data_IF_719902089713
#
_entry.id   IF_719902089713
#
_cell.length_a   1.000
_cell.length_b   1.000
_cell.length_c   1.000
_cell.angle_alpha   90.00
_cell.angle_beta   90.00
_cell.angle_gamma   90.00
#
_symmetry.space_group_name_H-M   'P 1'
#
loop_
_entity.id
_entity.type
_entity.pdbx_description
1 polymer ?
#
# COMPACT_ATOMS: atom_id res chain seq x y z
N UNK A 1 3.23 -42.30 -74.79
CA UNK A 1 4.70 -42.30 -75.13
C UNK A 1 5.69 -42.47 -73.97
N UNK A 2 6.89 -42.92 -73.36
CA UNK A 2 7.78 -42.90 -72.50
C UNK A 2 7.61 -42.12 -71.11
N UNK A 3 8.22 -43.06 -70.10
CA UNK A 3 8.86 -43.77 -69.40
C UNK A 3 10.11 -43.01 -68.98
N UNK A 4 10.68 -43.08 -68.00
CA UNK A 4 11.52 -42.67 -66.72
C UNK A 4 12.42 -41.61 -66.72
N UNK A 5 12.95 -41.16 -65.74
CA UNK A 5 13.55 -41.56 -64.20
C UNK A 5 13.06 -40.94 -63.12
N UNK A 6 12.98 -40.57 -61.55
CA UNK A 6 13.94 -41.13 -60.86
C UNK A 6 14.87 -40.42 -60.10
N UNK A 7 14.59 -39.70 -58.95
CA UNK A 7 15.60 -39.65 -57.53
C UNK A 7 16.79 -38.86 -57.06
N UNK A 8 16.32 -38.67 -55.78
CA UNK A 8 17.59 -37.91 -54.95
C UNK A 8 17.20 -36.20 -54.85
N UNK A 9 16.81 -35.41 -53.31
CA UNK A 9 17.41 -35.54 -52.26
C UNK A 9 18.40 -34.38 -52.12
N UNK A 10 18.75 -33.17 -51.23
CA UNK A 10 18.17 -32.95 -50.04
C UNK A 10 18.18 -31.47 -49.88
N UNK A 11 17.18 -30.57 -49.60
CA UNK A 11 17.50 -29.59 -48.25
C UNK A 11 17.86 -27.45 -48.26
N UNK A 12 17.15 -26.66 -47.88
CA UNK A 12 17.77 -25.98 -47.27
C UNK A 12 17.50 -24.48 -48.59
N UNK A 13 16.62 -23.22 -47.78
CA UNK A 13 16.21 -23.00 -46.90
C UNK A 13 15.64 -21.84 -47.11
N UNK A 14 15.06 -21.09 -45.62
CA UNK A 14 13.98 -19.90 -45.46
C UNK A 14 13.26 -18.99 -46.32
N UNK A 15 12.21 -19.11 -45.79
CA UNK A 15 11.20 -17.38 -46.11
C UNK A 15 11.45 -16.49 -44.88
N UNK A 16 11.65 -15.55 -45.06
CA UNK A 16 11.77 -14.37 -44.68
C UNK A 16 10.95 -14.18 -43.56
N UNK A 17 11.14 -13.41 -42.24
CA UNK A 17 10.73 -13.19 -40.92
C UNK A 17 10.61 -11.24 -41.72
N UNK A 18 9.24 -10.67 -41.48
CA UNK A 18 9.27 -9.81 -41.57
C UNK A 18 9.46 -8.53 -40.27
N UNK A 19 10.44 -7.63 -40.43
CA UNK A 19 10.86 -6.84 -38.98
C UNK A 19 9.48 -5.76 -38.96
N UNK A 20 9.11 -5.96 -37.98
CA UNK A 20 8.37 -4.83 -37.19
C UNK A 20 9.31 -4.28 -36.74
N UNK A 21 9.70 -2.66 -37.25
CA UNK A 21 10.55 -2.23 -35.86
C UNK A 21 9.44 -1.41 -35.19
N UNK A 22 9.50 -2.18 -34.27
CA UNK A 22 9.00 -1.14 -33.00
C UNK A 22 9.25 0.47 -32.67
N UNK A 23 8.94 1.60 -33.52
CA UNK A 23 9.22 2.18 -32.83
C UNK A 23 9.05 2.98 -31.68
N UNK A 24 9.94 3.12 -30.48
CA UNK A 24 10.15 3.62 -29.13
C UNK A 24 9.83 5.19 -29.15
N UNK A 25 8.63 5.20 -29.68
CA UNK A 25 7.84 6.38 -29.70
C UNK A 25 6.18 6.25 -28.78
N UNK A 26 6.58 5.91 -28.07
CA UNK A 26 5.01 5.09 -26.76
C UNK A 26 5.25 4.46 -25.32
N UNK A 27 6.32 4.74 -25.16
CA UNK A 27 6.88 5.06 -23.79
C UNK A 27 7.11 6.36 -22.77
N UNK A 28 6.18 7.42 -23.72
CA UNK A 28 6.25 8.68 -23.03
C UNK A 28 4.79 9.44 -23.19
N UNK A 29 3.52 8.09 -22.68
CA UNK A 29 1.93 8.52 -22.63
C UNK A 29 1.71 7.32 -22.21
N UNK A 30 2.12 6.83 -21.05
CA UNK A 30 1.51 6.46 -19.93
C UNK A 30 1.30 6.69 -18.34
N UNK A 31 1.91 8.65 -18.55
CA UNK A 31 1.52 9.41 -17.45
C UNK A 31 0.69 9.76 -17.04
N UNK A 32 0.37 9.04 -15.61
CA UNK A 32 -0.73 8.51 -14.85
C UNK A 32 -2.10 10.06 -15.01
N UNK A 33 -3.04 9.97 -16.32
CA UNK A 33 -3.82 10.41 -16.12
C UNK A 33 -5.09 10.49 -15.41
N UNK A 34 -4.79 9.97 -13.97
CA UNK A 34 -5.99 9.57 -13.31
C UNK A 34 -5.73 10.29 -11.47
N UNK A 35 -5.20 11.85 -11.56
CA UNK A 35 -5.16 12.64 -10.67
C UNK A 35 -5.12 14.30 -11.05
N UNK A 36 -6.49 14.28 -10.51
CA UNK A 36 -6.59 16.21 -10.73
C UNK A 36 -5.58 17.07 -9.47
N UNK A 37 -4.58 16.74 -9.67
CA UNK A 37 -3.38 17.66 -8.81
C UNK A 37 -3.74 18.71 -9.95
N UNK A 38 -3.84 19.96 -8.84
CA UNK A 38 -3.30 21.27 -9.48
C UNK A 38 -2.17 21.38 -10.00
N UNK A 39 -1.75 21.34 -10.75
CA UNK A 39 -0.32 21.83 -11.64
C UNK A 39 0.33 23.17 -10.87
N UNK A 40 -0.40 24.29 -9.97
CA UNK A 40 -0.02 25.62 -9.66
C UNK A 40 -0.80 25.24 -8.24
N UNK A 41 -0.86 24.17 -7.98
CA UNK A 41 -1.36 24.01 -6.19
C UNK A 41 0.21 24.52 -5.66
N UNK A 42 0.30 24.79 -4.92
CA UNK A 42 0.95 25.63 -3.52
C UNK A 42 0.33 25.77 -2.40
N UNK A 43 1.26 25.20 -1.43
CA UNK A 43 0.72 25.35 0.08
C UNK A 43 1.84 26.12 0.95
N UNK A 44 0.68 27.65 0.65
CA UNK A 44 1.15 28.74 1.43
C UNK A 44 0.29 29.81 2.37
N UNK A 45 -1.04 28.87 2.89
CA UNK A 45 -1.81 29.25 3.72
C UNK A 45 -2.77 30.04 2.95
N UNK A 46 -2.70 29.92 1.42
CA UNK A 46 -4.16 30.90 0.73
C UNK A 46 -5.64 29.56 0.37
N UNK A 47 -4.97 28.40 0.68
CA UNK A 47 -6.06 27.71 0.70
C UNK A 47 -6.00 26.95 1.79
N UNK A 48 -6.99 25.70 2.16
CA UNK A 48 -6.63 24.66 2.81
C UNK A 48 -7.17 23.39 2.41
N UNK A 49 -6.50 23.17 1.32
CA UNK A 49 -6.06 22.39 0.82
C UNK A 49 -5.00 21.23 1.64
N UNK A 50 -5.58 21.57 2.48
CA UNK A 50 -3.98 19.75 3.50
C UNK A 50 -4.28 18.55 2.98
N UNK A 51 -5.37 17.97 2.11
CA UNK A 51 -5.17 16.77 1.77
C UNK A 51 -4.37 16.71 0.52
N UNK A 52 -4.42 17.66 -0.65
CA UNK A 52 -3.44 17.74 -1.46
C UNK A 52 -2.01 18.36 -1.48
N UNK A 53 -1.83 18.63 -0.15
CA UNK A 53 -0.59 18.86 0.08
C UNK A 53 0.01 17.46 0.72
N UNK A 54 -0.52 17.13 1.74
CA UNK A 54 -0.16 15.82 2.18
C UNK A 54 0.12 14.69 0.85
N UNK A 55 -0.56 14.44 -0.23
CA UNK A 55 -0.46 13.60 -1.11
C UNK A 55 0.94 14.16 -1.93
N UNK A 56 1.33 15.13 -2.41
CA UNK A 56 2.14 15.72 -2.61
C UNK A 56 3.71 15.63 -1.78
N UNK A 57 3.08 15.51 -0.48
CA UNK A 57 4.44 14.83 0.20
C UNK A 57 4.79 13.61 -0.02
N UNK A 58 3.60 12.54 0.00
CA UNK A 58 3.44 11.14 0.14
C UNK A 58 3.94 11.01 -1.33
N UNK A 59 4.04 11.54 -2.09
CA UNK A 59 4.45 11.52 -3.81
C UNK A 59 5.77 11.90 -3.65
N UNK A 60 6.15 12.88 -2.95
CA UNK A 60 8.00 13.07 -2.76
C UNK A 60 8.43 12.17 -2.12
N UNK A 61 7.59 10.83 -1.39
CA UNK A 61 8.43 10.09 -0.03
C UNK A 61 9.15 10.12 0.91
N UNK A 62 8.06 11.23 1.19
CA UNK A 62 8.17 11.63 2.94
C UNK A 62 7.93 10.63 3.70
N UNK A 63 7.68 10.80 5.06
CA UNK A 63 6.87 9.73 5.96
C UNK A 63 6.19 10.45 7.24
N UNK A 64 5.53 10.23 7.84
CA UNK A 64 4.64 10.63 8.79
C UNK A 64 4.40 9.27 10.05
N UNK A 65 4.46 9.67 11.25
CA UNK A 65 3.42 9.03 12.27
C UNK A 65 1.89 8.65 11.72
N UNK A 66 1.49 7.53 12.22
CA UNK A 66 0.41 7.09 12.38
C UNK A 66 -0.25 7.90 12.92
N UNK A 67 -1.47 8.85 12.87
CA UNK A 67 -2.36 8.99 13.77
C UNK A 67 -2.63 8.36 15.08
N UNK A 68 -1.92 8.47 16.16
CA UNK A 68 -3.16 8.18 17.05
C UNK A 68 -4.41 8.62 17.44
N UNK A 69 -5.19 8.03 17.17
CA UNK A 69 -6.69 8.37 17.02
C UNK A 69 -7.61 7.50 18.24
N UNK A 70 -8.50 8.24 19.62
CA UNK A 70 -9.45 7.11 20.16
C UNK A 70 -9.89 6.30 19.21
N UNK A 71 -10.93 6.81 18.47
CA UNK A 71 -11.61 6.00 17.63
C UNK A 71 -11.59 6.45 16.17
N UNK A 72 -11.45 5.62 15.02
CA UNK A 72 -12.11 6.30 13.68
C UNK A 72 -13.23 6.60 13.41
N UNK A 73 -13.47 7.77 12.79
CA UNK A 73 -15.12 7.67 12.59
C UNK A 73 -15.99 6.99 11.97
N UNK A 74 -17.09 7.17 11.75
CA UNK A 74 -18.03 6.22 11.11
C UNK A 74 -17.91 6.32 10.11
N UNK A 75 -17.95 7.34 9.68
CA UNK A 75 -18.18 8.22 7.85
C UNK A 75 -16.47 8.06 7.18
N UNK A 76 -15.73 8.22 8.07
CA UNK A 76 -14.13 7.67 7.63
C UNK A 76 -14.23 5.92 6.87
N UNK A 77 -14.89 5.68 8.06
CA UNK A 77 -14.99 3.67 7.80
C UNK A 77 -15.88 3.48 6.83
N UNK A 78 -16.91 3.81 6.62
CA UNK A 78 -17.82 4.02 5.40
C UNK A 78 -17.46 4.28 4.38
N UNK A 79 -16.47 5.03 4.09
CA UNK A 79 -15.51 5.24 3.25
C UNK A 79 -14.75 4.84 2.55
N UNK A 80 -14.12 4.13 3.42
CA UNK A 80 -13.34 2.81 3.48
C UNK A 80 -13.57 1.86 2.78
N UNK A 81 -14.38 1.36 3.55
CA UNK A 81 -15.31 0.02 3.56
C UNK A 81 -15.49 -0.30 1.91
N UNK A 82 -15.93 -0.19 1.01
CA UNK A 82 -16.04 0.00 -0.81
C UNK A 82 -14.48 -0.34 -1.43
N UNK A 83 -13.57 0.38 -0.37
CA UNK A 83 -11.99 -0.16 -0.71
C UNK A 83 -11.42 -1.30 -0.39
N UNK A 84 -12.36 -2.08 0.70
CA UNK A 84 -11.88 -2.61 1.51
C UNK A 84 -10.23 -2.61 2.16
N UNK A 85 -10.18 -1.80 2.47
CA UNK A 85 -8.84 -0.59 3.17
C UNK A 85 -9.48 -0.48 4.63
N UNK A 86 -8.25 -0.85 5.52
CA UNK A 86 -8.00 -0.91 7.22
C UNK A 86 -7.63 0.54 6.91
N UNK A 87 -8.30 1.63 7.73
CA UNK A 87 -7.37 2.82 8.33
C UNK A 87 -6.05 2.74 8.53
N UNK A 88 -5.78 1.59 9.72
CA UNK A 88 -4.55 1.22 10.60
C UNK A 88 -3.05 0.67 9.29
N UNK A 89 -3.84 0.40 8.21
CA UNK A 89 -3.15 -0.15 6.99
C UNK A 89 -2.91 0.88 5.69
N UNK A 90 -3.28 2.38 6.41
CA UNK A 90 -2.35 3.89 5.51
C UNK A 90 -1.73 4.29 6.07
N UNK A 91 -0.58 4.97 5.47
CA UNK A 91 0.52 5.73 5.72
C UNK A 91 0.03 6.98 6.24
N UNK A 92 0.75 7.55 7.69
CA UNK A 92 0.32 7.83 8.64
C UNK A 92 -0.16 9.47 7.42
N UNK A 93 0.54 9.83 6.39
CA UNK A 93 0.24 10.85 5.46
C UNK A 93 -1.17 10.61 5.37
N UNK A 94 -1.39 9.60 4.64
CA UNK A 94 -2.38 9.51 3.74
C UNK A 94 -3.75 9.21 5.24
N UNK A 95 -3.39 8.74 6.31
CA UNK A 95 -4.42 9.10 7.43
C UNK A 95 -5.50 10.17 7.68
N UNK A 96 -4.06 11.17 7.97
CA UNK A 96 -4.25 12.48 7.50
C UNK A 96 -5.17 13.07 6.45
N UNK A 97 -4.30 12.97 5.68
CA UNK A 97 -5.22 13.10 4.26
C UNK A 97 -6.46 12.98 4.27
N UNK A 98 -7.01 11.87 4.92
CA UNK A 98 -8.51 10.97 4.54
C UNK A 98 -9.11 11.53 5.78
N UNK A 99 -8.46 12.08 7.05
CA UNK A 99 -9.48 12.24 8.28
C UNK A 99 -9.65 13.97 7.94
N UNK A 100 -8.94 14.81 7.22
CA UNK A 100 -9.03 16.13 7.37
C UNK A 100 -10.34 16.46 5.32
N UNK A 101 -9.72 15.55 4.68
CA UNK A 101 -10.94 15.72 3.67
C UNK A 101 -12.29 15.15 3.81
N UNK A 102 -12.36 14.28 4.93
CA UNK A 102 -13.51 13.82 5.38
C UNK A 102 -14.41 14.68 6.57
N UNK A 103 -13.99 15.54 6.49
CA UNK A 103 -14.62 16.89 7.49
C UNK A 103 -14.15 16.68 9.07
N UNK A 104 -12.69 16.23 9.21
CA UNK A 104 -12.58 16.28 10.50
C UNK A 104 -10.93 16.71 10.90
N UNK A 105 -11.16 17.52 12.18
CA UNK A 105 -9.24 18.01 12.63
C UNK A 105 -9.60 17.38 14.39
N UNK A 106 -8.15 17.44 14.93
CA UNK A 106 -8.13 16.90 15.87
C UNK A 106 -7.73 17.59 17.14
N UNK A 107 -8.53 17.08 18.06
CA UNK A 107 -8.35 17.57 19.35
C UNK A 107 -6.93 17.91 20.14
N UNK A 108 -6.49 17.80 21.21
CA UNK A 108 -5.11 17.93 21.94
C UNK A 108 -5.13 16.53 22.39
N UNK A 109 -6.43 15.95 22.56
CA UNK A 109 -6.79 14.58 23.39
C UNK A 109 -6.75 13.49 22.30
N UNK A 110 -6.60 13.40 21.21
CA UNK A 110 -6.30 12.84 20.06
C UNK A 110 -8.14 12.10 19.32
N UNK A 111 -8.42 13.06 19.49
CA UNK A 111 -10.11 12.77 19.31
C UNK A 111 -10.56 13.63 18.07
N UNK A 112 -10.61 12.82 16.77
CA UNK A 112 -11.34 13.22 15.70
C UNK A 112 -12.44 14.81 16.20
N UNK A 113 -12.63 15.40 15.68
CA UNK A 113 -13.86 16.45 15.89
C UNK A 113 -13.98 16.96 14.87
N UNK A 114 -15.74 16.69 14.49
CA UNK A 114 -16.75 16.83 13.34
C UNK A 114 -16.24 18.24 12.99
N UNK A 115 -16.16 18.38 11.71
CA UNK A 115 -15.84 20.05 11.17
C UNK A 115 -17.59 20.25 10.08
N UNK A 116 -18.14 21.34 10.30
CA UNK A 116 -19.00 21.80 9.40
C UNK A 116 -18.72 22.36 8.29
N UNK A 117 -18.58 22.59 7.14
CA UNK A 117 -18.43 23.90 6.17
C UNK A 117 -19.37 24.56 6.31
N UNK A 118 -19.20 26.23 6.49
CA UNK A 118 -20.54 26.95 6.10
C UNK A 118 -20.67 27.00 4.22
N UNK A 119 -22.11 27.81 4.43
CA UNK A 119 -22.31 27.82 2.50
C UNK A 119 -22.02 26.77 1.79
N UNK A 120 -20.87 27.04 0.60
CA UNK A 120 -20.63 26.34 -0.39
C UNK A 120 -19.31 26.25 -0.31
N UNK A 121 -18.62 26.16 0.78
CA UNK A 121 -16.61 26.08 1.05
C UNK A 121 -17.16 24.36 1.27
N UNK A 122 -15.99 23.89 1.00
CA UNK A 122 -14.94 22.67 1.72
C UNK A 122 -13.80 22.24 2.26
N UNK A 123 -13.43 21.51 2.73
CA UNK A 123 -12.35 21.40 3.85
C UNK A 123 -11.52 21.98 2.90
N UNK A 124 -11.13 22.05 1.71
CA UNK A 124 -10.11 22.38 0.91
C UNK A 124 -10.28 24.12 0.68
N UNK A 125 -11.23 25.01 1.28
CA UNK A 125 -11.46 26.22 0.96
C UNK A 125 -12.10 26.93 2.12
N UNK A 126 -11.91 26.19 3.13
CA UNK A 126 -12.11 27.25 4.69
C UNK A 126 -10.90 27.72 4.97
N UNK A 127 -10.09 27.87 4.05
CA UNK A 127 -8.68 29.24 4.63
C UNK A 127 -9.63 30.24 4.34
N UNK A 128 -9.49 31.61 4.97
CA UNK A 128 -10.29 33.44 5.11
C UNK A 128 -9.22 33.71 4.65
N UNK A 129 -9.56 34.29 3.51
CA UNK A 129 -8.50 35.24 3.34
C UNK A 129 -7.74 36.34 4.02
N UNK A 130 -6.76 36.93 3.58
CA UNK A 130 -6.58 38.25 4.54
C UNK A 130 -7.47 39.29 3.81
N UNK A 131 -7.75 39.68 2.98
CA UNK A 131 -9.20 40.74 2.63
C UNK A 131 -10.18 40.98 3.46
N UNK A 132 -10.93 39.57 3.63
CA UNK A 132 -11.76 39.47 4.41
C UNK A 132 -11.82 39.56 5.94
N UNK A 133 -10.28 39.49 6.67
CA UNK A 133 -10.24 39.91 7.95
C UNK A 133 -9.88 40.98 7.88
N UNK A 134 -9.57 41.88 6.91
CA UNK A 134 -9.59 43.59 7.11
C UNK A 134 -11.25 44.16 7.32
N UNK A 135 -11.82 43.25 6.32
CA UNK A 135 -13.33 43.99 6.53
C UNK A 135 -13.96 44.04 7.39
N UNK A 136 -13.45 42.81 8.77
CA UNK A 136 -13.91 42.75 10.21
C UNK A 136 -13.26 43.86 11.01
N UNK A 137 -12.17 44.85 10.35
CA UNK A 137 -11.40 45.82 11.03
C UNK A 137 -10.33 44.86 12.11
N UNK A 138 -10.31 44.00 11.83
CA UNK A 138 -9.01 43.21 12.20
C UNK A 138 -7.71 43.84 11.84
N UNK A 139 -6.72 43.98 12.82
CA UNK A 139 -5.35 44.36 12.38
C UNK A 139 -4.56 42.93 11.93
N UNK A 140 -3.86 43.04 11.15
CA UNK A 140 -2.75 41.95 10.84
C UNK A 140 -1.34 41.75 10.94
N UNK A 141 -0.85 41.47 11.21
CA UNK A 141 0.88 41.27 11.66
C UNK A 141 1.07 40.63 10.66
N UNK A 142 2.03 41.25 9.79
CA UNK A 142 3.01 41.17 8.84
C UNK A 142 3.57 40.42 9.01
N UNK A 143 3.92 38.33 8.77
CA UNK A 143 5.07 37.71 8.63
C UNK A 143 6.12 37.84 7.66
N UNK A 144 7.28 38.09 7.31
CA UNK A 144 8.27 37.86 6.15
C UNK A 144 8.27 36.40 6.46
N UNK A 145 8.36 35.42 5.07
CA UNK A 145 9.03 34.34 4.92
C UNK A 145 10.26 34.25 4.09
N UNK A 146 10.81 33.08 3.99
CA UNK A 146 12.23 32.91 3.27
C UNK A 146 11.93 33.03 1.54
N UNK A 147 10.88 32.38 1.39
CA UNK A 147 10.52 32.36 -0.18
C UNK A 147 10.65 34.08 -0.74
N UNK A 148 10.26 35.48 -0.12
CA UNK A 148 10.10 36.40 -0.11
C UNK A 148 8.52 37.20 -0.16
N UNK A 149 7.76 35.86 0.14
CA UNK A 149 6.02 36.18 0.47
C UNK A 149 5.93 36.51 1.22
N UNK A 150 5.04 37.91 1.79
CA UNK A 150 4.54 37.88 3.26
C UNK A 150 3.42 36.88 3.42
N UNK A 151 3.69 36.51 4.88
CA UNK A 151 2.14 35.57 5.94
C UNK A 151 1.77 36.71 6.73
N UNK A 152 0.67 36.10 7.02
CA UNK A 152 0.03 37.44 7.71
C UNK A 152 -0.75 36.58 9.03
N UNK A 153 -0.43 37.45 10.50
CA UNK A 153 -1.72 36.90 11.53
C UNK A 153 -2.35 37.93 11.73
N UNK A 154 -3.60 37.45 12.41
CA UNK A 154 -4.03 37.94 13.43
C UNK A 154 -3.58 38.70 14.71
N UNK A 155 -3.25 40.11 14.34
CA UNK A 155 -2.77 40.95 15.52
C UNK A 155 -3.71 41.22 16.84
N UNK A 156 -4.56 42.31 16.38
CA UNK A 156 -5.64 43.18 17.29
C UNK A 156 -6.91 42.48 16.66
N UNK A 157 -7.67 41.54 17.17
CA UNK A 157 -9.36 41.09 16.71
C UNK A 157 -9.98 40.67 17.79
N UNK A 158 -10.74 40.93 17.94
CA UNK A 158 -12.16 40.07 18.98
C UNK A 158 -12.47 38.55 17.85
N UNK A 159 -12.55 37.91 19.12
CA UNK A 159 -13.57 36.51 18.92
C UNK A 159 -14.38 36.91 17.69
N UNK A 160 -15.55 37.72 18.16
CA UNK A 160 -16.44 38.04 17.71
C UNK A 160 -16.11 38.60 16.38
N UNK A 161 -15.17 39.69 15.76
CA UNK A 161 -15.03 39.70 14.72
C UNK A 161 -14.44 38.86 13.74
N UNK A 162 -13.50 37.75 14.29
CA UNK A 162 -12.56 37.00 13.08
C UNK A 162 -13.90 36.07 12.71
N UNK A 163 -14.81 35.85 13.54
CA UNK A 163 -15.67 34.29 13.60
C UNK A 163 -17.06 34.83 12.39
N UNK A 164 -17.16 36.60 12.20
CA UNK A 164 -17.70 36.76 11.33
C UNK A 164 -17.13 36.57 9.90
N UNK A 165 -15.89 36.19 10.10
CA UNK A 165 -15.63 35.69 8.41
C UNK A 165 -14.89 34.05 8.37
N UNK A 166 -15.49 33.81 9.61
CA UNK A 166 -14.95 32.13 9.50
C UNK A 166 -16.14 31.55 8.42
N UNK A 167 -15.29 30.32 8.35
CA UNK A 167 -16.54 29.74 7.15
C UNK A 167 -16.47 27.87 7.39
N UNK A 168 -16.31 27.43 8.75
CA UNK A 168 -16.23 26.54 9.43
C UNK A 168 -16.83 26.55 11.04
N UNK A 169 -17.37 25.46 11.71
CA UNK A 169 -18.05 25.08 12.81
C UNK A 169 -17.59 23.91 13.10
N UNK A 170 -16.60 23.87 13.96
CA UNK A 170 -16.28 22.39 14.95
C UNK A 170 -17.16 22.17 16.03
N UNK A 171 -17.02 20.75 16.22
CA UNK A 171 -17.91 20.24 17.31
C UNK A 171 -17.33 20.29 18.57
N UNK A 172 -18.39 19.92 19.79
CA UNK A 172 -17.20 20.14 21.10
C UNK A 172 -16.33 19.29 21.24
N UNK A 173 -15.38 20.38 21.59
CA UNK A 173 -13.81 19.28 22.61
C UNK A 173 -13.42 19.98 23.51
N UNK A 174 -12.81 18.62 24.73
CA UNK A 174 -11.87 19.84 25.60
C UNK A 174 -10.44 19.97 25.22
N UNK A 175 -10.24 21.03 25.43
CA UNK A 175 -8.61 21.61 25.38
C UNK A 175 -8.09 22.43 26.82
N UNK A 176 -7.63 21.20 27.98
CA UNK A 176 -6.68 21.60 29.01
C UNK A 176 -5.80 21.92 28.78
N UNK A 177 -5.06 22.77 27.82
CA UNK A 177 -4.00 23.45 27.77
C UNK A 177 -4.83 25.21 27.26
N UNK A 178 -6.19 25.12 26.67
CA UNK A 178 -6.34 26.59 26.16
C UNK A 178 -6.40 27.77 27.44
N UNK A 179 -6.29 27.30 28.87
CA UNK A 179 -6.31 28.22 29.72
C UNK A 179 -5.38 29.04 30.26
N UNK A 180 -5.44 30.46 29.30
CA UNK A 180 -4.26 30.98 28.83
C UNK A 180 -3.83 31.19 27.68
N UNK A 181 -3.85 30.40 26.57
CA UNK A 181 -3.01 30.43 25.27
C UNK A 181 -3.58 31.29 24.88
N UNK A 182 -2.66 32.28 24.64
CA UNK A 182 -2.40 33.61 23.95
C UNK A 182 -2.15 33.17 22.87
N UNK A 183 -2.34 32.19 21.63
CA UNK A 183 -1.87 32.05 20.70
C UNK A 183 -2.47 32.91 19.30
N UNK A 184 -2.21 32.58 18.13
CA UNK A 184 -2.81 33.12 16.80
C UNK A 184 -4.01 32.35 16.45
N UNK A 185 -5.06 32.99 15.94
CA UNK A 185 -6.57 32.50 15.92
C UNK A 185 -7.03 32.54 14.17
N UNK A 186 -6.15 32.88 13.27
CA UNK A 186 -6.19 33.60 11.74
C UNK A 186 -4.24 33.88 11.56
N UNK A 187 -4.35 32.46 10.84
CA UNK A 187 -3.03 33.31 9.71
C UNK A 187 -2.89 32.42 8.33
N UNK A 188 -2.09 33.82 7.51
CA UNK A 188 -1.84 32.44 6.29
C UNK A 188 -0.05 32.61 6.44
N UNK A 189 0.24 31.64 5.50
CA UNK A 189 1.57 31.20 4.97
C UNK A 189 1.43 29.53 5.16
N UNK A 190 2.58 28.98 4.59
CA UNK A 190 2.75 27.86 4.53
C UNK A 190 4.28 27.58 3.94
N UNK A 191 5.10 26.35 4.00
CA UNK A 191 6.33 26.12 3.76
C UNK A 191 5.38 24.78 2.89
N UNK A 192 5.89 25.41 1.25
CA UNK A 192 5.61 24.05 0.24
C UNK A 192 5.97 22.82 0.67
N UNK A 193 7.03 22.11 1.69
CA UNK A 193 7.77 20.93 2.08
C UNK A 193 6.95 20.46 3.34
N UNK A 194 6.14 21.51 3.80
CA UNK A 194 5.83 20.99 5.14
C UNK A 194 4.73 19.62 5.12
N UNK A 195 4.57 19.03 6.20
CA UNK A 195 3.51 18.23 6.63
C UNK A 195 2.47 18.66 7.65
N UNK A 196 1.50 19.12 7.32
CA UNK A 196 0.75 19.93 8.01
C UNK A 196 -0.22 19.21 8.91
N UNK A 197 -0.60 19.27 10.29
CA UNK A 197 -0.96 19.02 10.96
C UNK A 197 -2.32 19.47 11.05
N UNK A 198 -3.55 18.97 11.48
CA UNK A 198 -4.84 19.45 11.38
C UNK A 198 -5.20 19.21 13.02
N UNK A 199 -4.77 20.11 13.92
CA UNK A 199 -4.73 20.12 15.30
C UNK A 199 -5.70 21.54 16.04
N UNK A 200 -6.66 20.90 17.00
CA UNK A 200 -7.51 21.46 17.17
C UNK A 200 -7.27 22.63 18.56
N UNK A 201 -7.55 24.02 18.41
CA UNK A 201 -7.28 24.77 20.15
C UNK A 201 -8.42 25.51 20.30
N UNK A 202 -8.87 25.43 21.49
CA UNK A 202 -9.56 25.98 22.19
C UNK A 202 -9.15 27.39 22.62
N UNK A 203 -9.46 28.32 21.98
CA UNK A 203 -9.34 30.16 22.26
C UNK A 203 -10.21 30.39 23.05
N UNK A 204 -10.42 30.68 23.95
CA UNK A 204 -10.40 31.51 25.22
C UNK A 204 -10.13 32.35 26.42
N UNK A 205 -10.37 33.51 26.06
CA UNK A 205 -10.30 34.93 26.85
C UNK A 205 -11.05 35.84 27.45
N UNK A 206 -10.76 36.54 28.69
CA UNK A 206 -11.87 37.81 28.64
C UNK A 206 -10.88 39.01 28.50
N UNK A 207 -11.18 39.48 27.38
CA UNK A 207 -10.72 40.98 27.12
C UNK A 207 -10.23 41.84 28.45
N UNK A 208 -8.98 42.08 28.86
CA UNK A 208 -8.75 42.80 29.98
C UNK A 208 -9.17 44.29 30.15
N UNK A 209 -9.61 45.00 28.98
CA UNK A 209 -10.57 46.53 28.61
C UNK A 209 -11.74 46.39 29.02
N UNK A 210 -12.55 45.51 28.10
CA UNK A 210 -13.87 45.69 27.82
C UNK A 210 -14.78 44.42 29.60
N UNK A 211 -13.99 43.80 29.92
CA UNK A 211 -14.40 42.40 30.75
C UNK A 211 -15.26 41.15 29.74
N UNK A 212 -14.92 41.36 28.11
CA UNK A 212 -15.99 41.00 27.71
C UNK A 212 -15.33 39.13 27.06
N UNK A 213 -15.90 38.37 27.60
CA UNK A 213 -15.26 36.85 27.30
C UNK A 213 -15.82 36.91 25.50
N UNK A 214 -14.81 36.11 24.93
CA UNK A 214 -14.41 35.82 23.67
C UNK A 214 -14.03 34.12 23.90
N UNK A 215 -14.64 33.21 22.80
CA UNK A 215 -14.47 31.64 22.53
C UNK A 215 -14.52 31.51 21.45
N UNK A 216 -13.58 30.51 20.63
CA UNK A 216 -13.56 30.06 19.47
C UNK A 216 -12.80 28.47 19.08
N UNK A 217 -13.02 27.93 18.53
CA UNK A 217 -12.16 27.35 17.93
C UNK A 217 -11.03 27.33 16.63
N UNK A 218 -9.50 26.86 16.42
CA UNK A 218 -9.10 27.52 15.71
C UNK A 218 -8.11 25.83 15.33
N UNK A 219 -8.19 25.87 13.87
CA UNK A 219 -7.46 24.86 13.70
C UNK A 219 -5.78 25.44 13.06
N UNK A 220 -4.86 24.64 14.01
CA UNK A 220 -3.96 24.73 13.63
C UNK A 220 -2.80 23.77 12.76
N UNK A 221 -2.07 24.29 11.63
CA UNK A 221 -1.70 23.35 10.54
C UNK A 221 -0.12 22.97 11.51
N UNK A 222 0.46 23.21 12.59
CA UNK A 222 2.11 23.24 12.97
C UNK A 222 1.78 22.34 14.63
N UNK A 223 2.31 22.12 14.73
CA UNK A 223 2.87 21.00 16.37
C UNK A 223 2.61 22.30 17.51
N UNK A 224 2.13 22.33 18.50
CA UNK A 224 2.30 23.13 19.43
C UNK A 224 3.50 24.53 20.00
N UNK A 225 4.54 22.76 18.97
CA UNK A 225 6.03 23.87 19.82
C UNK A 225 6.41 25.12 18.78
N UNK A 226 6.05 24.49 17.41
CA UNK A 226 5.77 25.40 16.48
C UNK A 226 4.97 26.88 15.99
N UNK A 227 3.89 26.81 17.63
CA UNK A 227 2.81 27.39 17.33
C UNK A 227 3.33 29.05 17.85
N UNK A 228 3.02 29.86 17.00
CA UNK A 228 3.46 31.52 17.23
C UNK A 228 2.85 32.13 18.68
N UNK A 229 3.28 32.34 19.15
CA UNK A 229 2.33 33.41 19.88
C UNK A 229 2.16 34.46 19.88
N UNK A 230 0.91 34.71 20.55
CA UNK A 230 0.18 36.21 19.98
C UNK A 230 1.18 37.49 19.87
N UNK A 231 1.00 38.16 18.46
CA UNK A 231 2.08 38.97 18.56
C UNK A 231 3.18 38.91 17.57
N UNK A 232 3.34 37.68 17.59
CA UNK A 232 5.10 37.23 17.00
C UNK A 232 4.99 36.31 15.96
N UNK A 233 6.02 36.58 15.15
CA UNK A 233 6.40 35.47 13.90
C UNK A 233 6.97 34.52 14.26
N UNK A 234 7.09 33.25 13.28
CA UNK A 234 6.91 31.91 13.50
C UNK A 234 9.21 31.92 14.05
N UNK A 235 9.37 31.45 14.65
CA UNK A 235 11.23 31.33 14.82
C UNK A 235 11.37 30.36 13.91
N UNK A 236 10.83 29.06 13.92
CA UNK A 236 11.16 27.87 13.30
C UNK A 236 10.65 27.77 11.95
N UNK A 237 12.06 27.64 11.18
CA UNK A 237 11.97 27.42 9.75
C UNK A 237 12.04 28.80 8.97
N UNK A 238 11.68 29.77 9.44
CA UNK A 238 10.95 31.25 8.83
C UNK A 238 9.80 31.25 8.38
N UNK A 239 9.03 29.97 8.23
CA UNK A 239 7.83 30.04 7.92
C UNK A 239 6.19 29.63 8.22
N UNK A 240 5.47 30.70 8.12
CA UNK A 240 4.02 30.96 8.94
C UNK A 240 3.57 29.60 8.60
N UNK A 241 2.38 29.24 9.44
CA UNK A 241 1.50 28.23 9.25
C UNK A 241 -0.40 29.10 9.18
N UNK A 242 -0.93 28.25 8.02
CA UNK A 242 -2.05 28.21 7.99
C UNK A 242 -3.00 28.13 9.47
N UNK A 243 -3.50 28.86 10.08
CA UNK A 243 -5.07 28.72 11.36
C UNK A 243 -6.28 29.24 10.39
N UNK A 244 -6.82 28.36 10.56
CA UNK A 244 -8.39 28.56 10.37
C UNK A 244 -9.18 28.92 11.53
N UNK A 245 -10.12 29.57 11.57
CA UNK A 245 -10.88 30.02 12.84
C UNK A 245 -12.00 29.60 12.59
N UNK A 246 -12.85 28.68 13.41
CA UNK A 246 -14.23 27.58 13.94
C UNK A 246 -14.91 28.40 14.84
N UNK A 247 -16.12 28.65 14.48
CA UNK A 247 -16.89 28.51 15.39
C UNK A 247 -16.85 27.68 16.06
N UNK A 248 -17.67 27.30 17.93
CA UNK A 248 -18.23 26.34 18.45
C UNK A 248 -19.14 26.28 18.17
N UNK A 249 -20.02 24.61 17.59
CA UNK A 249 -20.82 24.26 17.31
C UNK A 249 -22.23 24.67 18.61
N UNK A 250 -21.62 24.76 19.84
CA UNK A 250 -22.50 25.14 21.14
C UNK A 250 -23.13 26.12 20.75
N UNK A 251 -22.58 27.54 19.57
CA UNK A 251 -23.90 28.56 19.17
C UNK A 251 -24.79 28.56 18.72
N UNK A 252 -24.69 27.26 17.88
CA UNK A 252 -26.05 26.65 16.74
C UNK A 252 -26.46 26.18 17.19
N UNK A 253 -28.00 26.13 16.89
CA UNK A 253 -28.73 25.00 16.87
C UNK A 253 -28.77 23.93 16.29
N UNK A 254 -29.55 22.86 16.46
CA UNK A 254 -29.41 21.24 15.33
C UNK A 254 -29.96 21.89 14.25
N UNK A 255 -31.32 22.31 14.16
CA UNK A 255 -31.67 22.64 12.77
C UNK A 255 -30.50 23.97 11.97
N UNK A 256 -29.76 24.58 12.70
CA UNK A 256 -28.88 25.60 11.62
C UNK A 256 -27.53 24.58 11.20
N UNK A 257 -27.33 23.40 12.03
CA UNK A 257 -25.97 22.40 11.58
C UNK A 257 -26.50 21.85 11.17
N UNK A 258 -27.99 21.07 10.88
CA UNK A 258 -28.17 20.36 10.12
C UNK A 258 -28.51 21.08 8.54
N UNK A 259 -28.70 22.36 8.29
CA UNK A 259 -28.68 23.31 6.99
C UNK A 259 -27.35 23.24 6.74
N UNK A 260 -25.72 23.12 7.46
CA UNK A 260 -24.69 23.04 6.85
C UNK A 260 -24.19 21.99 6.39
N UNK A 261 -22.67 21.97 5.88
CA UNK A 261 -22.51 21.02 5.17
C UNK A 261 -21.61 20.24 6.09
N UNK A 262 -22.05 18.86 6.13
CA UNK A 262 -21.56 18.22 6.76
C UNK A 262 -20.15 17.19 5.61
N UNK A 263 -19.50 17.70 5.56
CA UNK A 263 -17.80 17.08 4.66
C UNK A 263 -18.11 15.51 4.13
N UNK A 264 -18.03 15.18 3.26
CA UNK A 264 -18.21 13.25 3.20
C UNK A 264 -16.93 12.77 2.63
N UNK A 265 -15.61 13.85 1.98
CA UNK A 265 -14.49 13.21 1.53
C UNK A 265 -14.57 14.19 -0.02
N UNK A 266 -13.83 13.92 -0.59
CA UNK A 266 -13.91 14.52 -2.16
C UNK A 266 -13.80 12.95 -3.17
N UNK A 267 -14.43 13.02 -4.12
CA UNK A 267 -13.65 11.79 -4.97
C UNK A 267 -12.45 11.65 -5.20
N UNK A 268 -11.20 12.96 -5.19
CA UNK A 268 -9.93 12.64 -5.55
C UNK A 268 -9.48 11.73 -4.39
N UNK A 269 -9.54 12.40 -3.24
CA UNK A 269 -8.94 11.52 -2.31
C UNK A 269 -9.75 9.95 -2.53
N UNK A 270 -10.58 10.01 -2.52
CA UNK A 270 -11.22 8.85 -2.65
C UNK A 270 -10.07 7.51 -4.37
N UNK A 271 -10.23 8.67 -4.94
CA UNK A 271 -10.03 7.70 -6.34
C UNK A 271 -7.99 7.41 -5.73
N UNK A 272 -7.16 8.39 -5.44
CA UNK A 272 -5.96 8.05 -4.60
C UNK A 272 -6.21 7.22 -3.90
N UNK A 273 -6.97 6.71 -3.03
CA UNK A 273 -7.11 5.84 -2.04
C UNK A 273 -7.13 4.04 -3.25
N UNK A 274 -8.22 4.54 -3.84
CA UNK A 274 -8.23 3.30 -5.03
C UNK A 274 -6.92 2.90 -5.46
N UNK A 275 -6.58 3.96 -5.55
CA UNK A 275 -5.05 3.61 -6.89
C UNK A 275 -4.15 2.83 -6.30
N UNK A 276 -3.99 3.57 -5.02
CA UNK A 276 -2.73 2.98 -4.34
C UNK A 276 -2.96 1.73 -3.26
N UNK A 277 -4.12 2.03 -2.58
CA UNK A 277 -4.25 1.20 -1.52
C UNK A 277 -5.50 0.15 -1.78
N UNK A 278 -6.17 -0.04 -3.07
CA UNK A 278 -7.11 -0.47 -3.00
C UNK A 278 -6.91 -2.03 -3.32
N UNK A 279 -7.33 -3.03 -1.98
CA UNK A 279 -6.71 -4.28 -2.35
C UNK A 279 -7.59 -4.92 -4.03
N UNK A 280 -6.76 -5.28 -4.60
CA UNK A 280 -6.66 -5.60 -5.84
C UNK A 280 -7.42 -6.93 -5.98
N UNK A 281 -9.10 -6.60 -6.60
CA UNK A 281 -10.18 -8.28 -6.65
C UNK A 281 -8.92 -8.78 -7.54
N UNK A 282 -8.51 -10.49 -7.52
CA UNK A 282 -8.10 -11.13 -8.09
C UNK A 282 -9.40 -11.07 -9.18
N UNK A 283 -9.40 -10.55 -9.92
CA UNK A 283 -10.19 -10.51 -11.26
C UNK A 283 -10.06 -11.94 -11.92
N UNK A 284 -10.86 -13.11 -11.05
CA UNK A 284 -10.86 -14.51 -11.91
C UNK A 284 -11.62 -14.38 -13.10
N UNK A 285 -10.67 -14.53 -14.28
CA UNK A 285 -11.06 -14.80 -15.41
C UNK A 285 -11.91 -15.52 -15.80
N UNK A 286 -13.83 -15.23 -15.84
CA UNK A 286 -14.39 -16.12 -16.11
C UNK A 286 -14.21 -17.30 -17.42
N UNK A 287 -13.28 -17.25 -18.35
CA UNK A 287 -12.69 -17.52 -19.39
C UNK A 287 -11.76 -19.10 -18.56
N UNK A 288 -11.49 -18.89 -17.65
CA UNK A 288 -10.20 -20.50 -17.27
C UNK A 288 -11.32 -21.48 -16.68
N UNK A 289 -12.77 -20.68 -15.87
CA UNK A 289 -14.13 -22.17 -15.94
C UNK A 289 -14.22 -22.77 -16.93
N UNK A 290 -13.71 -22.21 -18.30
CA UNK A 290 -14.49 -23.23 -19.32
C UNK A 290 -13.68 -24.50 -19.74
N UNK A 291 -12.17 -24.21 -19.49
CA UNK A 291 -11.54 -25.71 -19.54
C UNK A 291 -11.66 -25.94 -18.74
N UNK A 292 -12.03 -25.96 -17.63
CA UNK A 292 -12.82 -27.19 -16.26
C UNK A 292 -13.86 -28.15 -16.49
N UNK A 293 -14.97 -26.92 -17.11
CA UNK A 293 -16.11 -27.40 -17.69
C UNK A 293 -16.14 -28.63 -18.57
N UNK A 294 -15.36 -28.17 -19.69
CA UNK A 294 -15.07 -28.39 -20.47
C UNK A 294 -14.58 -30.29 -20.44
N UNK A 295 -12.93 -29.84 -19.63
CA UNK A 295 -12.78 -31.20 -19.03
C UNK A 295 -13.72 -32.43 -18.50
N UNK A 296 -14.59 -31.70 -17.62
CA UNK A 296 -15.44 -32.62 -16.97
C UNK A 296 -16.32 -33.27 -17.37
N UNK A 297 -16.96 -32.85 -18.60
CA UNK A 297 -17.86 -33.05 -19.64
C UNK A 297 -17.14 -34.16 -20.56
N UNK A 298 -15.65 -34.34 -20.64
CA UNK A 298 -15.06 -34.98 -21.43
C UNK A 298 -14.87 -36.63 -20.39
N UNK A 299 -14.74 -36.50 -18.84
CA UNK A 299 -14.75 -37.41 -18.13
C UNK A 299 -15.96 -38.16 -18.46
N UNK A 300 -17.11 -37.52 -17.60
CA UNK A 300 -18.33 -37.70 -18.09
C UNK A 300 -18.62 -38.96 -19.02
N UNK A 301 -18.44 -38.33 -20.42
CA UNK A 301 -18.76 -38.86 -21.51
C UNK A 301 -17.93 -40.32 -21.47
N UNK A 302 -16.46 -40.33 -21.09
CA UNK A 302 -15.31 -41.48 -21.42
C UNK A 302 -15.98 -42.32 -20.44
N UNK A 303 -16.66 -42.19 -19.02
CA UNK A 303 -16.88 -42.98 -17.78
C UNK A 303 -18.28 -43.31 -18.35
N UNK A 304 -19.44 -42.43 -19.09
CA UNK A 304 -20.35 -43.31 -19.50
C UNK A 304 -20.22 -44.16 -20.65
N UNK A 305 -19.09 -43.89 -21.48
CA UNK A 305 -18.83 -45.16 -22.78
C UNK A 305 -18.36 -46.14 -22.21
N UNK A 306 -17.42 -46.12 -21.23
CA UNK A 306 -16.50 -47.26 -20.70
C UNK A 306 -17.77 -48.10 -19.95
N UNK A 307 -18.55 -47.95 -19.38
CA UNK A 307 -19.54 -48.56 -18.73
C UNK A 307 -20.96 -48.94 -19.28
N UNK A 308 -21.14 -48.50 -20.85
CA UNK A 308 -22.21 -48.57 -21.45
C UNK A 308 -21.40 -49.52 -22.49
N UNK A 309 -19.72 -49.95 -22.98
CA UNK A 309 -19.30 -50.86 -23.38
C UNK A 309 -19.01 -52.53 -22.58
N UNK A 310 -18.76 -52.15 -21.27
CA UNK A 310 -18.58 -53.08 -20.10
C UNK A 310 -20.11 -53.56 -20.01
N UNK A 311 -21.52 -53.29 -19.88
CA UNK A 311 -22.41 -53.74 -20.03
C UNK A 311 -22.67 -54.37 -21.12
N UNK A 312 -22.40 -53.56 -22.60
CA UNK A 312 -22.69 -54.10 -23.95
C UNK A 312 -21.41 -55.91 -23.87
N UNK A 313 -20.86 -56.28 -23.04
CA UNK A 313 -19.77 -56.92 -23.51
C UNK A 313 -20.53 -58.28 -22.27
N UNK A 314 -20.70 -57.92 -20.87
CA UNK A 314 -21.71 -58.66 -19.86
C UNK A 314 -22.95 -59.24 -21.07
N UNK A 315 -23.40 -58.37 -21.38
CA UNK A 315 -25.10 -58.69 -22.43
C UNK A 315 -24.18 -59.56 -23.55
N UNK A 316 -23.52 -60.02 -24.21
CA UNK A 316 -22.88 -60.37 -24.89
C UNK A 316 -22.11 -62.12 -24.28
N UNK A 317 -22.00 -61.39 -23.08
CA UNK A 317 -20.95 -63.05 -22.45
C UNK A 317 -21.96 -64.10 -22.03
N UNK A 318 -23.71 -63.42 -21.73
CA UNK A 318 -24.53 -64.48 -21.24
C UNK A 318 -25.33 -64.85 -22.34
N UNK A 319 -25.07 -64.35 -23.45
CA UNK A 319 -25.70 -65.33 -24.68
C UNK A 319 -24.44 -66.31 -25.37
N UNK A 320 -23.59 -66.77 -24.82
CA UNK A 320 -22.21 -67.46 -24.83
C UNK A 320 -22.16 -68.48 -23.66
N UNK A 321 -22.60 -69.59 -23.69
CA UNK A 321 -22.31 -70.99 -23.11
C UNK A 321 -23.01 -71.14 -21.69
N UNK A 322 -23.57 -72.32 -21.70
CA UNK A 322 -24.17 -73.22 -20.27
C UNK A 322 -23.31 -73.36 -19.79
N UNK A 323 -23.51 -74.19 -18.38
CA UNK A 323 -23.40 -75.36 -17.57
C UNK A 323 -22.53 -74.99 -16.48
N UNK A 324 -22.37 -75.01 -15.30
CA UNK A 324 -21.66 -75.90 -14.02
C UNK A 324 -20.41 -75.14 -13.32
N UNK A 325 -20.77 -75.47 -11.76
CA UNK A 325 -20.63 -75.34 -10.63
C UNK A 325 -19.16 -76.11 -10.29
N UNK A 326 -18.75 -75.06 -8.86
CA UNK A 326 -17.86 -75.76 -7.93
C UNK A 326 -16.54 -75.99 -8.12
N UNK A 327 -15.41 -75.16 -7.60
CA UNK A 327 -14.80 -75.93 -6.43
C UNK A 327 -13.84 -74.74 -5.84
N UNK A 328 -14.22 -75.04 -4.31
CA UNK A 328 -13.53 -73.91 -3.12
C UNK A 328 -11.82 -74.18 -2.79
N UNK A 329 -11.34 -73.67 -2.70
CA UNK A 329 -10.67 -73.94 -1.28
C UNK A 329 -8.77 -73.05 -1.15
N UNK A 330 -9.45 -72.78 0.08
CA UNK A 330 -8.14 -72.18 1.20
C UNK A 330 -6.55 -71.60 0.63
N UNK A 331 -6.77 -70.60 1.44
CA UNK A 331 -5.70 -69.39 2.79
C UNK A 331 -4.21 -70.55 3.00
N UNK A 332 -3.34 -69.36 4.13
CA UNK A 332 -2.38 -69.91 4.31
C UNK A 332 -0.69 -69.69 3.91
N UNK A 333 -0.16 -68.91 3.77
CA UNK A 333 0.43 -67.98 5.12
C UNK A 333 1.75 -68.06 5.84
N UNK A 334 2.33 -66.77 5.69
CA UNK A 334 3.40 -66.46 6.61
C UNK A 334 5.07 -67.23 6.00
N UNK A 335 6.18 -65.88 6.39
CA UNK A 335 7.44 -66.26 6.13
C UNK A 335 8.75 -65.22 6.23
N UNK A 336 9.42 -64.97 7.00
CA UNK A 336 10.28 -63.77 6.89
C UNK A 336 11.70 -63.70 6.54
N UNK A 337 12.47 -62.84 6.27
CA UNK A 337 13.77 -62.35 6.21
C UNK A 337 15.10 -63.49 6.04
N UNK A 338 15.65 -63.24 5.00
CA UNK A 338 17.34 -63.40 5.56
C UNK A 338 18.35 -62.13 4.40
N UNK A 339 19.06 -61.55 5.62
CA UNK A 339 20.03 -60.41 5.10
C UNK A 339 21.27 -61.07 4.04
N UNK A 340 21.98 -59.88 3.34
CA UNK A 340 23.13 -59.54 2.67
C UNK A 340 23.93 -60.07 1.59
N UNK A 341 24.14 -59.24 0.42
CA UNK A 341 25.35 -59.75 -0.13
C UNK A 341 25.80 -58.31 -0.77
N UNK A 342 26.64 -57.48 -0.54
CA UNK A 342 28.06 -57.17 -1.01
C UNK A 342 28.00 -55.94 -1.80
N UNK A 343 28.68 -55.27 -1.98
CA UNK A 343 29.53 -53.69 -2.67
C UNK A 343 30.40 -54.09 -3.29
N UNK A 344 31.17 -53.56 -4.48
CA UNK A 344 31.97 -52.37 -4.63
C UNK A 344 31.64 -51.31 -5.72
N UNK A 345 32.16 -49.98 -4.84
CA UNK A 345 32.67 -49.56 -5.99
C UNK A 345 33.09 -48.83 -7.42
N UNK A 346 32.74 -47.75 -7.36
CA UNK A 346 32.79 -46.68 -8.62
C UNK A 346 32.93 -46.38 -9.74
N UNK A 347 32.43 -44.99 -10.62
CA UNK A 347 32.46 -43.85 -11.43
C UNK A 347 32.59 -44.63 -12.37
N UNK A 348 31.34 -43.65 -13.08
CA UNK A 348 31.99 -42.57 -14.73
C UNK A 348 30.44 -42.46 -14.93
N UNK A 349 31.04 -41.27 -15.49
CA UNK A 349 29.73 -40.45 -16.55
C UNK A 349 29.36 -41.42 -17.86
N UNK A 350 28.63 -40.67 -18.57
CA UNK A 350 28.22 -40.19 -19.72
C UNK A 350 26.92 -39.34 -19.71
N UNK A 351 26.88 -38.19 -20.26
CA UNK A 351 26.57 -37.48 -21.39
C UNK A 351 25.17 -37.44 -22.19
N UNK A 352 25.01 -35.93 -23.00
CA UNK A 352 23.97 -36.00 -23.80
C UNK A 352 22.55 -36.04 -23.45
N UNK A 353 21.83 -34.68 -23.26
CA UNK A 353 21.38 -33.28 -24.39
C UNK A 353 20.22 -33.51 -25.15
N UNK A 354 19.80 -32.24 -25.09
CA UNK A 354 18.78 -31.89 -26.10
C UNK A 354 18.64 -30.17 -25.93
N UNK A 355 19.14 -29.20 -27.14
CA UNK A 355 18.74 -28.04 -26.74
C UNK A 355 17.43 -27.82 -27.53
N UNK A 356 16.04 -26.86 -26.86
CA UNK A 356 16.12 -25.37 -27.75
C UNK A 356 15.45 -24.44 -26.82
N UNK A 357 16.07 -23.48 -27.33
CA UNK A 357 15.05 -21.69 -27.21
C UNK A 357 13.98 -21.58 -26.57
N UNK A 358 13.98 -20.49 -25.83
CA UNK A 358 13.47 -19.12 -26.21
C UNK A 358 14.09 -18.38 -25.29
N UNK A 359 14.14 -16.93 -25.48
CA UNK A 359 14.51 -15.94 -24.79
C UNK A 359 13.40 -15.73 -22.87
N UNK A 360 13.45 -15.95 -21.94
CA UNK A 360 13.34 -15.05 -21.14
C UNK A 360 14.61 -13.99 -20.11
N UNK A 361 14.58 -12.97 -20.91
CA UNK A 361 15.22 -12.23 -20.23
C UNK A 361 15.45 -12.44 -18.91
N UNK A 362 16.53 -12.53 -18.28
CA UNK A 362 16.64 -12.59 -16.68
C UNK A 362 16.32 -11.34 -16.20
N UNK A 363 15.75 -10.34 -15.64
CA UNK A 363 15.56 -9.62 -14.92
C UNK A 363 16.89 -9.78 -14.12
N UNK A 364 18.11 -9.08 -13.91
CA UNK A 364 19.17 -9.47 -13.49
C UNK A 364 19.08 -9.66 -11.37
N UNK A 365 19.38 -10.49 -11.51
CA UNK A 365 19.51 -10.93 -9.81
C UNK A 365 20.59 -10.35 -8.76
N UNK A 366 20.95 -8.97 -9.35
CA UNK A 366 22.19 -8.10 -8.77
C UNK A 366 21.26 -6.85 -8.53
N UNK A 367 20.32 -6.27 -8.97
CA UNK A 367 19.70 -4.83 -8.81
C UNK A 367 18.86 -5.39 -7.39
N UNK A 368 17.78 -6.15 -7.46
CA UNK A 368 16.81 -6.90 -6.48
C UNK A 368 17.73 -6.94 -5.12
N UNK A 369 18.68 -7.61 -5.24
CA UNK A 369 19.58 -8.14 -3.99
C UNK A 369 20.56 -6.42 -3.48
N UNK A 370 20.53 -5.68 -4.37
CA UNK A 370 21.58 -4.40 -4.32
C UNK A 370 20.42 -3.75 -3.83
N UNK A 371 19.13 -3.50 -3.83
CA UNK A 371 17.69 -2.76 -3.36
C UNK A 371 17.96 -3.24 -1.63
N UNK A 372 17.96 -4.61 -1.66
CA UNK A 372 17.13 -5.01 -0.21
C UNK A 372 18.67 -4.93 0.79
N UNK A 373 19.80 -5.07 0.06
CA UNK A 373 20.60 -4.87 0.93
C UNK A 373 21.09 -3.60 1.31
N UNK A 374 21.16 -2.66 0.42
CA UNK A 374 20.85 -1.21 1.00
C UNK A 374 19.28 -0.50 1.79
N UNK A 375 18.34 -1.80 1.90
CA UNK A 375 17.01 -1.31 2.62
C UNK A 375 17.26 -0.62 4.10
N UNK A 376 17.08 0.46 4.44
CA UNK A 376 17.35 0.53 6.08
C UNK A 376 16.29 -0.17 6.26
N UNK A 377 15.35 -0.76 6.18
CA UNK A 377 14.15 -1.40 6.64
C UNK A 377 14.46 -2.59 6.93
N UNK A 378 15.48 -3.23 6.24
CA UNK A 378 16.19 -4.70 6.76
C UNK A 378 17.20 -5.01 7.19
N UNK A 379 17.66 -3.64 7.65
CA UNK A 379 19.20 -3.88 9.04
C UNK A 379 18.30 -4.87 10.13
N UNK A 380 17.89 -4.58 10.74
CA UNK A 380 16.84 -4.78 11.40
C UNK A 380 16.44 -6.55 12.34
N UNK A 381 15.82 -7.04 10.44
CA UNK A 381 15.64 -8.11 10.44
C UNK A 381 16.28 -8.78 9.58
N UNK A 382 17.30 -9.05 9.68
CA UNK A 382 18.53 -9.83 9.15
C UNK A 382 19.04 -10.63 10.05
N UNK A 383 18.98 -12.50 10.00
CA UNK A 383 19.49 -12.99 10.77
C UNK A 383 20.67 -12.97 10.51
N UNK A 384 22.14 -13.00 11.85
CA UNK A 384 23.22 -13.39 12.00
C UNK A 384 23.37 -14.45 10.71
N UNK A 385 24.56 -14.83 10.15
CA UNK A 385 24.64 -16.14 9.93
C UNK A 385 25.30 -17.51 10.26
N UNK A 386 25.68 -16.44 11.75
CA UNK A 386 26.56 -17.86 12.81
C UNK A 386 24.98 -18.76 13.87
N UNK A 387 23.96 -17.75 13.58
CA UNK A 387 22.64 -18.57 14.30
C UNK A 387 22.12 -19.85 13.24
N UNK A 388 22.56 -19.73 12.32
CA UNK A 388 21.68 -20.76 11.35
C UNK A 388 23.13 -22.28 11.12
N UNK A 389 22.37 -23.49 11.97
CA UNK A 389 23.31 -24.84 11.39
C UNK A 389 22.64 -25.04 10.10
N UNK A 390 23.88 -25.35 8.89
CA UNK A 390 23.41 -26.02 7.97
C UNK A 390 23.38 -27.53 7.69
N UNK A 391 22.29 -28.10 7.49
CA UNK A 391 22.70 -29.53 7.43
C UNK A 391 22.43 -30.23 6.51
N UNK A 392 21.92 -30.17 5.61
CA UNK A 392 21.45 -30.50 4.18
C UNK A 392 21.05 -29.80 3.01
N UNK A 393 21.29 -30.06 1.72
CA UNK A 393 21.30 -29.25 0.41
C UNK A 393 19.71 -29.55 0.25
N UNK A 394 18.79 -29.35 -0.44
CA UNK A 394 17.31 -29.75 -0.40
C UNK A 394 17.03 -29.43 -2.07
N UNK A 395 17.54 -28.30 -2.43
CA UNK A 395 17.71 -28.29 -3.78
C UNK A 395 18.50 -27.15 -4.25
N UNK A 396 18.47 -27.17 -5.55
CA UNK A 396 19.73 -25.92 -6.37
C UNK A 396 18.68 -25.87 -8.07
N UNK A 397 18.74 -24.46 -8.10
CA UNK A 397 18.57 -23.69 -9.09
C UNK A 397 19.25 -22.13 -9.40
N UNK A 398 19.00 -21.86 -11.30
CA UNK A 398 19.62 -21.14 -11.72
C UNK A 398 20.29 -19.34 -10.57
N UNK A 399 19.46 -19.43 -9.94
CA UNK A 399 19.52 -18.20 -8.47
C UNK A 399 20.00 -18.38 -7.25
N UNK A 400 20.09 -19.56 -6.80
CA UNK A 400 20.55 -20.16 -5.86
C UNK A 400 20.48 -21.41 -5.37
N UNK A 401 20.80 -21.68 -3.99
CA UNK A 401 20.89 -23.43 -3.43
C UNK A 401 20.17 -23.09 -2.21
N UNK A 402 19.23 -24.13 -2.08
CA UNK A 402 18.40 -24.09 -0.98
C UNK A 402 18.59 -25.42 0.08
N UNK A 403 18.79 -24.90 1.44
CA UNK A 403 19.42 -25.23 2.36
C UNK A 403 18.59 -25.87 3.50
N UNK A 404 18.78 -27.11 4.16
CA UNK A 404 17.90 -27.15 5.37
C UNK A 404 18.65 -26.88 6.73
N UNK A 405 18.38 -25.87 7.08
CA UNK A 405 19.04 -25.07 8.35
C UNK A 405 18.25 -25.52 10.13
N UNK A 406 19.08 -25.06 10.86
CA UNK A 406 18.48 -24.91 12.21
C UNK A 406 18.66 -23.74 12.89
N UNK A 407 17.53 -22.96 13.20
CA UNK A 407 17.62 -21.63 13.77
C UNK A 407 16.60 -21.85 14.94
N UNK A 408 17.00 -21.63 15.60
CA UNK A 408 16.31 -21.04 17.26
C UNK A 408 15.59 -22.77 17.66
N UNK A 409 16.40 -23.60 17.89
CA UNK A 409 15.80 -25.11 17.90
C UNK A 409 14.88 -25.13 16.97
N UNK A 410 14.58 -24.45 15.52
CA UNK A 410 13.53 -25.00 14.39
C UNK A 410 14.18 -25.49 13.58
N UNK A 411 13.95 -26.26 12.40
CA UNK A 411 14.11 -26.45 11.57
C UNK A 411 13.61 -25.65 10.02
N UNK A 412 13.99 -25.14 9.26
CA UNK A 412 14.02 -23.98 8.56
C UNK A 412 14.62 -24.36 7.02
N UNK A 413 14.16 -23.51 5.98
CA UNK A 413 14.82 -24.26 4.71
C UNK A 413 15.54 -22.49 4.17
N UNK A 414 16.68 -22.49 3.71
CA UNK A 414 17.61 -21.14 4.11
C UNK A 414 17.79 -21.39 2.71
N UNK A 415 17.38 -20.34 1.39
CA UNK A 415 17.66 -19.95 0.42
C UNK A 415 19.45 -19.33 -0.07
N UNK A 416 20.47 -19.89 -0.21
CA UNK A 416 21.77 -18.86 -0.46
C UNK A 416 21.52 -18.64 -2.01
N UNK A 417 21.96 -17.08 -2.12
CA UNK A 417 21.86 -16.56 -3.58
C UNK A 417 22.98 -16.83 -4.38
N UNK A 418 23.30 -16.84 -5.12
CA UNK A 418 24.62 -17.56 -5.93
C UNK A 418 25.10 -16.00 -6.66
N UNK A 419 26.24 -15.22 -6.38
CA UNK A 419 26.76 -13.71 -6.60
C UNK A 419 27.50 -14.60 -7.82
N UNK A 420 26.96 -13.74 -8.93
CA UNK A 420 27.99 -13.87 -10.37
C UNK A 420 29.23 -12.75 -10.10
N UNK A 421 29.84 -13.46 -10.06
CA UNK A 421 31.53 -12.67 -10.17
C UNK A 421 31.79 -11.47 -11.12
N UNK A 422 31.11 -10.75 -11.24
CA UNK A 422 31.61 -9.28 -12.22
C UNK A 422 31.11 -8.24 -11.31
N UNK A 423 32.40 -7.89 -10.47
CA UNK A 423 32.87 -6.65 -10.32
C UNK A 423 32.60 -6.36 -8.88
N UNK A 424 33.19 -6.62 -7.69
CA UNK A 424 33.72 -6.38 -6.37
C UNK A 424 34.17 -7.92 -6.01
N UNK A 425 35.72 -7.81 -5.67
CA UNK A 425 36.41 -8.41 -4.69
C UNK A 425 36.26 -8.01 -3.51
N UNK A 426 35.52 -8.82 -2.22
CA UNK A 426 34.86 -8.39 -0.66
C UNK A 426 36.48 -8.59 -0.15
N UNK A 427 37.04 -7.72 0.57
CA UNK A 427 37.89 -8.18 1.33
C UNK A 427 38.03 -9.33 2.49
N UNK A 428 38.36 -9.69 3.04
CA UNK A 428 38.55 -11.02 3.80
C UNK A 428 37.76 -10.46 4.85
N UNK A 429 36.91 -9.07 5.93
CA UNK A 429 36.02 -8.83 6.76
C UNK A 429 34.42 -9.27 5.52
N UNK A 430 34.27 -9.13 4.26
CA UNK A 430 33.21 -9.31 4.01
C UNK A 430 33.16 -10.68 3.48
N UNK A 431 33.95 -11.75 3.88
CA UNK A 431 33.20 -12.68 3.54
C UNK A 431 32.32 -13.72 4.57
N UNK A 432 32.28 -13.26 5.76
CA UNK A 432 31.67 -13.96 6.97
C UNK A 432 30.22 -13.36 6.58
N UNK A 433 29.61 -12.66 5.92
CA UNK A 433 27.99 -12.22 5.41
C UNK A 433 27.92 -12.79 4.05
N UNK A 434 27.38 -14.55 4.77
CA UNK A 434 26.03 -15.07 3.59
C UNK A 434 24.92 -14.43 4.18
N UNK A 435 24.26 -13.58 3.14
CA UNK A 435 23.05 -13.02 3.34
C UNK A 435 21.85 -14.23 2.87
N UNK A 436 21.59 -14.64 4.05
CA UNK A 436 20.23 -15.84 3.51
C UNK A 436 18.74 -15.12 3.70
N UNK A 437 17.95 -14.76 2.71
CA UNK A 437 16.97 -14.70 2.88
C UNK A 437 16.13 -15.93 3.52
N UNK A 438 15.44 -16.12 4.72
CA UNK A 438 14.80 -16.76 5.69
C UNK A 438 13.39 -16.97 5.23
N UNK A 439 12.85 -17.74 4.34
CA UNK A 439 11.09 -18.02 4.92
C UNK A 439 11.45 -18.92 5.93
N UNK A 440 11.00 -18.41 7.41
CA UNK A 440 10.23 -19.25 8.25
C UNK A 440 9.03 -20.06 7.88
N UNK A 441 8.16 -21.01 7.08
CA UNK A 441 7.26 -21.87 7.12
C UNK A 441 7.03 -22.09 8.47
N UNK A 442 5.98 -21.62 9.53
CA UNK A 442 5.52 -21.81 10.51
C UNK A 442 5.14 -23.26 10.16
N UNK A 443 4.04 -23.96 11.61
CA UNK A 443 3.71 -25.52 11.30
C UNK A 443 2.27 -25.30 11.13
N UNK A 444 1.47 -25.44 9.97
CA UNK A 444 0.08 -25.73 9.92
C UNK A 444 -0.43 -25.83 8.33
N UNK A 445 0.61 -26.56 7.39
CA UNK A 445 0.24 -27.10 6.04
C UNK A 445 1.06 -28.28 5.49
N UNK A 446 1.52 -29.59 6.09
CA UNK A 446 2.01 -30.35 5.92
C UNK A 446 1.15 -31.75 6.09
N UNK A 447 0.05 -31.69 5.31
CA UNK A 447 -1.10 -32.39 5.66
C UNK A 447 -0.68 -34.11 5.48
N UNK A 448 -0.31 -35.40 5.59
CA UNK A 448 -0.30 -36.17 5.60
C UNK A 448 -0.88 -36.65 3.82
N UNK A 449 -0.35 -37.34 3.29
CA UNK A 449 -0.39 -38.44 2.33
C UNK A 449 1.18 -38.75 1.82
#
# INVERSE_FOLDING_TARGET
MRASALAAILAAGSTTAQDYTITFRSLEETSSSYLHTNDSFVFDGTNSDIAQQLYIRHQAGDIADALELNSIPASVTERLDPLRISFDDLPGLVQRALIWDSGFAISPDNDPVQIWTMENYTMASISVPQENVAEVNCTVLECPQPNGEPAYSSQYCTGSQILNVSRCVADTFEDSGASGFLGVMWSTGGNANMTPHMRLRDHSWIEPTTGAAYELYAIHTVSSADDPTWNQCPANDGYSSLIVPCHKRSEFTDSEIAAMTKPAGSDWVTDWLRAEFAARTPRFNKLLLIPIVLGSLVVVSVVGFVRFYLKRRAKRRKEQMPGDNEDFSHYYGAGESYDAVTSPGMNTDPNFGVSSSSHYESVGSNQTLGILLRSPHLQGNRIPYDNLIFESELSRGASGVVWLCQYGGQQVAAKKLLLNPSGFYPTKKDQSVVHTTIFVLGPGSLGQK
#
